data_IF_776071646743
#
_entry.id   IF_776071646743
#
_cell.length_a   1.000
_cell.length_b   1.000
_cell.length_c   1.000
_cell.angle_alpha   90.00
_cell.angle_beta   90.00
_cell.angle_gamma   90.00
#
_symmetry.space_group_name_H-M   'P 1'
#
loop_
_entity.id
_entity.type
_entity.pdbx_description
1 polymer ?
#
# COMPACT_ATOMS: atom_id res chain seq x y z
N UNK A 1 -0.62 -0.42 -0.26
CA UNK A 1 -1.86 -1.23 0.35
C UNK A 1 -1.88 -1.15 1.56
N UNK A 2 -0.77 -0.80 2.29
CA UNK A 2 -0.74 -0.83 3.45
C UNK A 2 -1.11 0.59 4.68
N UNK A 3 -1.49 1.78 3.54
CA UNK A 3 -2.14 2.65 3.96
C UNK A 3 -3.66 2.20 3.97
N UNK A 4 -4.44 1.07 3.77
CA UNK A 4 -5.36 0.62 4.01
C UNK A 4 -6.30 0.24 4.97
N UNK A 5 -5.12 -0.03 5.40
CA UNK A 5 -5.83 -0.89 6.93
C UNK A 5 -4.76 -1.21 8.15
N UNK A 6 -4.79 -1.35 9.43
CA UNK A 6 -3.81 -1.66 9.81
C UNK A 6 -3.19 -3.24 9.99
N UNK A 7 -1.81 -3.51 10.23
CA UNK A 7 -0.81 -4.65 10.18
C UNK A 7 -0.28 -5.07 11.28
N UNK A 8 -1.14 -6.08 12.08
CA UNK A 8 -0.01 -6.47 13.62
C UNK A 8 1.33 -6.28 12.42
N UNK A 9 2.30 -6.29 13.05
CA UNK A 9 3.74 -6.44 13.07
C UNK A 9 4.48 -5.12 12.19
N UNK A 10 3.49 -4.97 11.72
CA UNK A 10 4.02 -3.86 10.79
C UNK A 10 3.14 -2.31 10.94
N UNK A 11 2.49 -2.04 12.49
CA UNK A 11 1.61 -1.44 13.13
C UNK A 11 2.35 -0.12 12.49
N UNK A 12 3.25 0.39 12.81
CA UNK A 12 4.32 1.73 12.63
C UNK A 12 4.30 2.06 10.88
N UNK A 13 4.85 1.34 10.90
CA UNK A 13 4.41 1.21 8.65
C UNK A 13 3.28 1.58 8.13
N UNK A 14 2.40 0.60 8.54
CA UNK A 14 0.74 1.26 8.19
C UNK A 14 0.52 2.26 8.71
N UNK A 15 0.99 2.86 9.94
CA UNK A 15 0.29 4.04 10.47
C UNK A 15 0.81 5.18 9.51
N UNK A 16 2.39 5.28 9.53
CA UNK A 16 3.48 6.04 8.44
C UNK A 16 2.28 6.31 6.86
N UNK A 17 2.14 4.63 6.06
CA UNK A 17 1.53 5.23 5.00
C UNK A 17 0.42 5.23 5.41
N UNK A 18 -0.38 5.41 5.94
CA UNK A 18 -2.14 5.79 6.25
C UNK A 18 -1.93 7.36 6.54
N UNK A 19 -0.81 8.03 7.09
CA UNK A 19 -0.49 9.58 7.27
C UNK A 19 -0.21 10.00 6.05
N UNK A 20 0.27 9.31 5.23
CA UNK A 20 0.60 9.95 3.94
C UNK A 20 -0.67 10.09 2.73
N UNK A 21 -0.88 8.73 2.93
CA UNK A 21 -2.35 8.75 2.19
C UNK A 21 -2.98 9.69 2.41
N UNK A 22 -3.53 10.08 3.61
CA UNK A 22 -4.59 10.73 4.26
C UNK A 22 -4.53 12.40 3.77
N UNK A 23 -2.94 12.20 3.90
CA UNK A 23 -2.64 13.78 3.49
C UNK A 23 -2.35 14.47 2.86
N UNK A 24 -1.67 13.45 1.62
CA UNK A 24 -1.83 13.13 -0.17
C UNK A 24 -3.14 13.73 -0.37
N UNK A 25 -4.43 13.26 0.15
CA UNK A 25 -5.87 13.02 -0.01
C UNK A 25 -6.06 14.21 0.20
N UNK A 26 -5.74 15.26 1.27
CA UNK A 26 -6.45 16.58 1.41
C UNK A 26 -5.43 17.28 1.21
N UNK A 27 -4.02 17.69 0.84
CA UNK A 27 -3.30 18.09 -0.17
C UNK A 27 -3.85 18.43 -1.88
N UNK A 28 -4.20 17.40 -2.09
CA UNK A 28 -4.81 17.44 -3.48
C UNK A 28 -6.35 18.36 -3.54
N UNK A 29 -6.71 18.30 -2.64
CA UNK A 29 -8.02 19.40 -2.82
C UNK A 29 -7.74 20.98 -2.54
N UNK A 30 -6.49 21.17 -1.76
CA UNK A 30 -5.69 22.41 -1.03
C UNK A 30 -5.46 23.04 -2.64
N UNK A 31 -4.32 22.00 -3.24
CA UNK A 31 -3.70 22.77 -4.11
C UNK A 31 -4.37 22.36 -5.41
N UNK A 32 -5.98 22.29 -5.54
CA UNK A 32 -6.74 22.06 -6.76
C UNK A 32 -6.50 23.96 -7.42
N UNK A 33 -7.02 24.15 -6.34
CA UNK A 33 -7.05 25.67 -7.10
C UNK A 33 -6.43 26.40 -7.75
N UNK A 34 -4.84 26.54 -7.37
CA UNK A 34 -3.69 26.52 -8.06
C UNK A 34 -2.92 26.04 -9.01
N UNK A 35 -4.26 24.90 -9.57
CA UNK A 35 -3.60 24.00 -10.62
C UNK A 35 -2.37 22.68 -10.67
N UNK A 36 -2.44 22.79 -9.35
CA UNK A 36 -1.58 21.38 -8.87
C UNK A 36 -2.07 19.99 -8.67
N UNK A 37 -1.66 19.11 -9.03
CA UNK A 37 -2.06 17.79 -8.94
C UNK A 37 -1.35 17.07 -8.53
N UNK A 38 -2.25 16.55 -7.48
CA UNK A 38 -1.68 15.67 -6.65
C UNK A 38 -2.24 13.73 -6.70
N UNK A 39 -1.53 12.88 -6.82
CA UNK A 39 -1.83 11.59 -7.19
C UNK A 39 -0.94 10.57 -5.94
N UNK A 40 -1.41 10.12 -5.09
CA UNK A 40 -0.80 9.27 -4.36
C UNK A 40 -1.08 7.60 -4.55
N UNK A 41 0.08 7.36 -4.91
CA UNK A 41 0.37 6.09 -5.63
C UNK A 41 0.50 4.63 -4.66
N UNK A 42 -0.21 3.57 -4.31
CA UNK A 42 -0.87 2.49 -3.61
C UNK A 42 0.14 1.14 -4.31
N UNK A 43 0.90 1.09 -4.33
CA UNK A 43 1.53 -0.21 -4.82
C UNK A 43 1.04 -1.21 -3.57
N UNK A 44 1.24 -2.86 -4.41
CA UNK A 44 1.24 -4.07 -3.43
C UNK A 44 3.22 -4.20 -3.18
N UNK A 45 3.34 -5.55 -2.71
CA UNK A 45 4.58 -5.46 -2.64
C UNK A 45 5.36 -5.18 -4.46
N UNK A 46 6.53 -4.79 -4.12
CA UNK A 46 7.46 -4.47 -5.19
C UNK A 46 8.87 -5.83 -4.87
N UNK A 47 8.62 -6.50 -6.23
CA UNK A 47 9.59 -7.79 -6.03
C UNK A 47 11.45 -6.91 -6.49
N UNK A 48 12.26 -7.24 -5.65
CA UNK A 48 13.93 -6.95 -5.88
C UNK A 48 14.01 -5.97 -5.13
N UNK A 49 12.86 -5.08 -4.13
CA UNK A 49 13.33 -3.76 -3.37
C UNK A 49 14.26 -4.33 -2.45
N UNK A 50 15.37 -3.59 -2.18
CA UNK A 50 15.72 -2.96 -0.95
C UNK A 50 14.88 -3.35 0.53
N UNK A 51 13.79 -2.93 0.15
CA UNK A 51 12.63 -2.64 0.89
C UNK A 51 12.12 -4.28 1.53
N UNK A 52 11.90 -4.86 1.12
CA UNK A 52 11.78 -6.35 1.31
C UNK A 52 12.91 -7.26 1.51
N UNK A 53 14.14 -6.97 1.62
CA UNK A 53 15.21 -7.52 1.83
C UNK A 53 15.57 -7.07 3.03
N UNK A 54 15.84 -5.95 3.58
CA UNK A 54 15.40 -5.13 5.20
C UNK A 54 14.47 -5.27 5.47
N UNK A 55 13.17 -5.98 5.01
CA UNK A 55 12.34 -6.62 6.36
C UNK A 55 12.54 -7.97 6.10
N UNK A 56 13.08 -8.48 5.55
CA UNK A 56 13.25 -10.02 5.69
C UNK A 56 14.14 -10.15 6.94
N UNK A 57 15.04 -9.09 6.88
CA UNK A 57 16.55 -9.17 7.17
C UNK A 57 16.34 -8.63 9.42
N UNK A 58 15.52 -7.81 9.44
CA UNK A 58 14.90 -7.34 10.70
C UNK A 58 13.79 -7.59 11.40
N UNK A 59 13.28 -8.60 11.13
CA UNK A 59 12.36 -9.86 11.62
C UNK A 59 12.82 -11.12 12.33
N UNK A 60 12.90 -11.00 13.18
CA UNK A 60 13.29 -12.22 14.37
C UNK A 60 12.22 -13.19 14.88
N UNK A 61 12.62 -14.99 14.46
CA UNK A 61 11.45 -16.00 15.11
C UNK A 61 10.17 -15.68 14.64
N UNK A 62 8.91 -15.97 15.20
CA UNK A 62 7.80 -16.23 14.64
C UNK A 62 7.15 -14.95 13.76
N UNK A 63 7.31 -14.04 13.94
CA UNK A 63 7.02 -12.46 13.46
C UNK A 63 7.77 -12.34 12.08
N UNK A 64 8.36 -12.81 11.44
CA UNK A 64 9.16 -12.67 10.01
C UNK A 64 7.72 -13.19 9.27
N UNK A 65 8.13 -12.14 7.76
CA UNK A 65 7.07 -12.26 7.04
C UNK A 65 7.88 -13.11 5.87
N UNK A 66 7.12 -14.24 5.81
CA UNK A 66 7.75 -15.19 4.89
C UNK A 66 7.99 -15.20 3.47
N UNK A 67 6.74 -14.94 2.99
CA UNK A 67 6.28 -14.54 1.76
C UNK A 67 5.42 -13.60 1.31
N UNK A 68 5.54 -13.18 0.05
CA UNK A 68 5.03 -11.91 -0.58
C UNK A 68 4.81 -12.04 -2.02
N UNK A 69 3.28 -13.16 -1.59
CA UNK A 69 2.83 -13.92 -2.74
C UNK A 69 2.19 -12.85 -3.76
N UNK A 70 2.11 -13.19 -4.90
CA UNK A 70 1.76 -11.52 -6.09
C UNK A 70 1.91 -10.49 -6.18
N UNK A 71 3.31 -10.43 -5.45
CA UNK A 71 4.57 -9.21 -6.07
C UNK A 71 4.26 -8.99 -6.86
N UNK A 72 4.56 -7.58 -7.49
CA UNK A 72 4.63 -6.71 -8.84
C UNK A 72 6.09 -6.40 -9.29
N UNK A 73 6.38 -6.32 -10.26
CA UNK A 73 7.98 -5.37 -10.95
C UNK A 73 7.73 -3.97 -11.05
N UNK A 74 8.64 -3.52 -10.58
CA UNK A 74 8.84 -1.89 -10.46
C UNK A 74 8.47 -1.31 -11.65
N UNK A 75 8.94 -1.82 -12.83
CA UNK A 75 8.39 -0.49 -14.61
C UNK A 75 7.31 -0.76 -14.41
N UNK A 76 6.69 -1.98 -13.76
CA UNK A 76 5.01 -1.88 -14.09
C UNK A 76 4.34 -1.12 -13.45
N UNK A 77 4.46 -1.05 -12.47
CA UNK A 77 4.47 0.16 -10.69
C UNK A 77 4.64 1.21 -11.59
N UNK A 78 5.40 1.97 -11.93
CA UNK A 78 6.06 3.18 -12.33
C UNK A 78 5.08 3.50 -13.84
N UNK A 79 5.15 2.68 -14.59
CA UNK A 79 4.08 3.02 -16.25
C UNK A 79 2.83 3.26 -15.79
N UNK A 80 2.10 2.19 -14.09
CA UNK A 80 0.40 2.43 -14.04
C UNK A 80 0.73 4.01 -13.24
N UNK A 81 1.67 4.30 -12.41
CA UNK A 81 1.50 5.88 -11.88
C UNK A 81 1.73 6.71 -12.53
N UNK A 82 2.14 6.65 -13.58
CA UNK A 82 2.44 7.51 -14.73
C UNK A 82 1.59 7.78 -15.36
N UNK A 83 0.39 6.89 -15.48
CA UNK A 83 -0.69 7.06 -16.48
C UNK A 83 -1.50 7.40 -15.73
N UNK A 84 -1.84 6.94 -14.20
CA UNK A 84 -3.07 7.40 -13.41
C UNK A 84 -2.83 8.97 -13.10
N UNK A 85 -1.36 9.30 -12.75
CA UNK A 85 -1.15 10.70 -12.76
C UNK A 85 -1.33 11.48 -14.03
N UNK A 86 -0.93 11.32 -15.33
CA UNK A 86 -1.70 12.15 -16.70
C UNK A 86 -3.02 11.81 -16.69
N UNK A 87 -3.84 11.10 -16.05
CA UNK A 87 -5.12 11.32 -16.53
C UNK A 87 -5.55 11.89 -15.41
N UNK A 88 -4.99 12.14 -14.43
CA UNK A 88 -5.52 13.13 -13.21
C UNK A 88 -6.02 12.22 -11.94
N UNK A 89 -5.90 11.00 -12.02
CA UNK A 89 -6.77 10.12 -10.90
C UNK A 89 -6.28 10.87 -9.23
N UNK A 90 -6.59 10.78 -8.04
CA UNK A 90 -6.49 10.74 -7.04
C UNK A 90 -5.99 10.26 -6.02
N UNK A 91 -6.05 8.57 -6.82
CA UNK A 91 -5.26 7.44 -5.91
C UNK A 91 -5.19 6.63 -6.99
N UNK A 92 -3.85 5.96 -7.60
CA UNK A 92 -3.27 4.61 -8.46
C UNK A 92 -2.98 3.54 -7.62
N UNK A 93 -3.73 2.49 -7.56
CA UNK A 93 -3.37 1.39 -7.51
C UNK A 93 -2.73 1.03 -8.42
N UNK A 94 -1.34 0.09 -8.60
CA UNK A 94 -0.91 -0.13 -9.66
C UNK A 94 -0.87 -1.95 -9.84
N UNK A 95 -1.82 -2.71 -9.12
CA UNK A 95 -2.00 -3.94 -9.31
C UNK A 95 -3.75 -4.60 -9.02
N UNK A 96 -3.94 -5.43 -9.93
CA UNK A 96 -5.45 -5.67 -8.99
C UNK A 96 -5.71 -6.53 -7.21
N UNK A 97 -4.69 -6.65 -7.09
CA UNK A 97 -4.46 -7.61 -5.36
C UNK A 97 -4.86 -5.79 -4.65
N UNK A 98 -3.74 -5.01 -5.08
CA UNK A 98 -4.02 -3.40 -4.25
C UNK A 98 -5.36 -3.00 -4.15
N UNK A 99 -5.92 -3.08 -5.54
CA UNK A 99 -7.08 -2.43 -5.81
C UNK A 99 -8.39 -2.82 -5.36
N UNK A 100 -8.09 -4.65 -4.81
CA UNK A 100 -9.39 -5.47 -4.34
C UNK A 100 -9.11 -4.81 -2.69
N UNK A 101 -7.71 -4.89 -2.50
CA UNK A 101 -7.69 -4.64 -1.07
C UNK A 101 -8.32 -3.08 -0.55
N UNK A 102 -8.04 -2.59 -1.70
CA UNK A 102 -8.76 -0.94 -0.89
C UNK A 102 -10.33 -0.95 -0.97
N UNK A 103 -10.71 -2.05 -1.76
CA UNK A 103 -12.27 -1.99 -1.98
C UNK A 103 -12.56 -2.66 -0.63
N UNK A 104 -11.77 -3.72 -0.21
CA UNK A 104 -12.25 -4.86 0.83
C UNK A 104 -11.88 -4.00 2.20
N UNK A 105 -10.83 -3.43 2.32
CA UNK A 105 -10.48 -2.59 3.78
C UNK A 105 -11.36 -1.00 3.72
N UNK A 106 -12.64 -0.90 2.59
CA UNK A 106 -13.72 -0.45 3.09
C UNK A 106 -15.10 -0.19 3.42
N UNK A 107 -15.04 -1.54 3.40
CA UNK A 107 -16.29 -2.52 3.31
C UNK A 107 -16.31 -3.17 4.37
N UNK A 108 -15.01 -3.98 4.50
CA UNK A 108 -14.99 -5.21 6.09
C UNK A 108 -13.96 -4.61 6.95
N UNK A 109 -14.57 -4.86 8.20
CA UNK A 109 -14.36 -4.22 9.24
C UNK A 109 -12.80 -4.66 9.46
N UNK A 110 -11.76 -3.50 10.16
CA UNK A 110 -10.05 -3.57 10.32
C UNK A 110 -10.23 -4.71 11.15
N UNK A 111 -10.77 -5.14 11.75
CA UNK A 111 -10.76 -6.41 12.78
C UNK A 111 -10.50 -7.79 12.32
N UNK A 112 -11.63 -7.86 11.46
CA UNK A 112 -11.53 -9.07 10.30
C UNK A 112 -10.18 -9.24 9.49
N UNK A 113 -9.96 -7.97 8.47
CA UNK A 113 -8.82 -7.92 8.00
C UNK A 113 -7.47 -8.02 8.69
N UNK A 114 -7.72 -7.20 9.78
CA UNK A 114 -6.33 -8.09 10.73
C UNK A 114 -5.93 -10.04 11.26
N UNK A 115 -7.68 -10.04 11.28
CA UNK A 115 -7.37 -11.71 11.58
C UNK A 115 -6.89 -12.17 10.59
N UNK A 116 -7.78 -12.25 8.89
CA UNK A 116 -7.22 -12.53 8.08
C UNK A 116 -5.47 -12.47 7.36
N UNK A 117 -5.41 -11.32 7.91
CA UNK A 117 -3.54 -11.05 7.77
C UNK A 117 -2.70 -11.92 8.66
N UNK A 118 -3.27 -12.46 9.92
CA UNK A 118 -2.53 -12.76 10.65
C UNK A 118 -2.43 -14.15 10.13
N UNK A 119 -3.40 -14.87 10.01
CA UNK A 119 -3.30 -15.81 9.22
C UNK A 119 -2.62 -16.21 8.33
N UNK A 120 -2.93 -15.40 6.82
CA UNK A 120 -1.79 -15.16 5.80
C UNK A 120 -0.40 -15.01 6.31
N UNK A 121 0.30 -14.39 6.74
CA UNK A 121 1.44 -14.55 7.03
C UNK A 121 1.91 -15.29 8.07
N UNK A 122 1.03 -16.51 8.82
CA UNK A 122 1.49 -17.70 9.38
C UNK A 122 1.28 -18.92 8.12
N UNK A 123 1.49 -18.79 6.86
CA UNK A 123 1.28 -20.08 5.95
C UNK A 123 2.38 -19.63 5.15
#
# INVERSE_FOLDING_TARGET
TAAFQPFPYLNVYAATKAFLYRYSRALRIELMPKGIRVTAVCPYWIKDTEFIKTAGKNTTGKNRIRHFPLAVHERGVARTAMNGFKLGLPVVTTDAVSFLHRIAAKVIPSEIMMWIWEILRRV
#
